data_IF_759769088298
#
_entry.id   IF_759769088298
#
_cell.length_a   1.000
_cell.length_b   1.000
_cell.length_c   1.000
_cell.angle_alpha   90.00
_cell.angle_beta   90.00
_cell.angle_gamma   90.00
#
_symmetry.space_group_name_H-M   'P 1'
#
loop_
_entity.id
_entity.type
_entity.pdbx_description
1 polymer ?
#
# COMPACT_ATOMS: atom_id res chain seq x y z
N UNK A 1 -5.94 3.11 -19.56
CA UNK A 1 -5.24 2.25 -19.53
C UNK A 1 -5.53 1.46 -18.26
N UNK A 2 -5.39 0.00 -18.89
CA UNK A 2 -5.61 -1.11 -18.00
C UNK A 2 -4.29 -1.52 -16.87
N UNK A 3 -4.20 -1.26 -15.91
CA UNK A 3 -3.19 -1.82 -14.73
C UNK A 3 -2.97 -3.00 -14.68
N UNK A 4 -1.63 -3.62 -14.58
CA UNK A 4 -1.46 -4.74 -14.68
C UNK A 4 -0.44 -4.87 -13.50
N UNK A 5 -0.60 -5.81 -12.41
CA UNK A 5 0.17 -5.69 -11.13
C UNK A 5 1.23 -6.87 -11.55
N UNK A 6 2.79 -7.23 -11.82
CA UNK A 6 3.47 -7.65 -11.35
C UNK A 6 4.16 -8.41 -10.80
N UNK A 7 4.32 -9.35 -10.06
CA UNK A 7 5.53 -9.72 -8.90
C UNK A 7 6.83 -9.21 -9.12
N UNK A 8 7.16 -8.21 -8.40
CA UNK A 8 8.54 -7.49 -8.42
C UNK A 8 10.01 -8.79 -7.93
N UNK A 9 10.59 -8.57 -8.66
CA UNK A 9 12.08 -9.22 -8.30
C UNK A 9 13.37 -8.51 -7.97
N UNK A 10 14.14 -8.89 -7.62
CA UNK A 10 15.47 -8.14 -7.37
C UNK A 10 15.99 -6.90 -8.82
N UNK A 11 15.87 -7.27 -9.52
CA UNK A 11 16.14 -6.44 -10.54
C UNK A 11 15.35 -5.02 -10.61
N UNK A 12 13.92 -5.45 -10.05
CA UNK A 12 13.21 -4.10 -9.63
C UNK A 12 13.30 -3.38 -8.47
N UNK A 13 14.14 -3.68 -7.84
CA UNK A 13 14.67 -2.74 -6.50
C UNK A 13 15.19 -1.24 -7.05
N UNK A 14 15.83 -1.04 -8.25
CA UNK A 14 16.24 0.42 -8.24
C UNK A 14 14.63 1.34 -8.64
N UNK A 15 13.62 0.76 -9.35
CA UNK A 15 12.82 1.19 -9.93
C UNK A 15 11.45 1.18 -8.79
N UNK A 16 11.56 0.47 -7.73
CA UNK A 16 10.67 0.56 -6.26
C UNK A 16 11.38 1.49 -5.67
N UNK A 17 12.79 2.05 -5.39
CA UNK A 17 13.33 2.63 -4.86
C UNK A 17 12.74 4.27 -5.34
N UNK A 18 12.89 4.36 -6.67
CA UNK A 18 12.40 5.33 -7.38
C UNK A 18 11.18 5.94 -6.81
N UNK A 19 10.33 5.19 -7.27
CA UNK A 19 9.03 5.44 -7.29
C UNK A 19 8.52 6.15 -5.67
N UNK A 20 9.44 4.99 -5.04
CA UNK A 20 8.94 5.82 -3.63
C UNK A 20 9.51 6.92 -3.07
N UNK A 21 10.54 7.34 -3.88
CA UNK A 21 11.61 8.56 -3.39
C UNK A 21 10.65 9.70 -4.63
N UNK A 22 9.78 9.14 -5.47
CA UNK A 22 9.23 10.33 -6.04
C UNK A 22 7.83 10.68 -5.11
N UNK A 23 6.94 9.88 -4.79
CA UNK A 23 5.92 10.08 -3.64
C UNK A 23 6.55 10.89 -3.10
N UNK A 24 7.05 9.87 -1.81
CA UNK A 24 7.82 10.33 -0.50
C UNK A 24 8.21 12.47 -0.73
N UNK A 25 8.86 12.66 -2.42
CA UNK A 25 9.38 14.14 -2.14
C UNK A 25 8.17 14.97 -2.33
N UNK A 26 7.14 13.97 -3.25
CA UNK A 26 5.75 14.63 -3.88
C UNK A 26 4.88 15.10 -2.28
N UNK A 27 4.59 14.22 -1.60
CA UNK A 27 3.82 14.49 -0.58
C UNK A 27 4.94 15.26 0.73
N UNK A 28 6.08 15.07 0.42
CA UNK A 28 6.24 17.03 1.14
C UNK A 28 6.72 17.81 0.43
N UNK A 29 6.58 18.04 -0.53
CA UNK A 29 6.22 18.89 -1.10
C UNK A 29 5.03 19.81 -0.78
N UNK A 30 3.55 18.89 -0.64
CA UNK A 30 2.26 19.07 -0.98
C UNK A 30 2.10 19.51 0.36
N UNK A 31 2.40 18.84 1.49
CA UNK A 31 1.65 18.35 2.97
C UNK A 31 2.88 18.84 3.93
N UNK A 32 4.09 19.14 3.81
CA UNK A 32 5.31 19.73 4.84
C UNK A 32 6.11 18.39 5.12
N UNK A 33 6.64 17.94 6.03
CA UNK A 33 7.47 16.93 6.67
C UNK A 33 6.34 16.30 7.49
N UNK A 34 6.56 14.85 7.16
CA UNK A 34 5.96 13.79 7.92
C UNK A 34 6.78 12.15 8.12
N UNK A 35 5.62 11.55 8.40
CA UNK A 35 6.41 10.13 8.35
C UNK A 35 7.10 9.47 7.00
N UNK A 36 6.68 9.82 5.92
CA UNK A 36 7.37 9.68 4.82
C UNK A 36 8.19 9.99 4.68
N UNK A 37 8.74 11.24 4.99
CA UNK A 37 9.86 11.48 4.91
C UNK A 37 11.12 10.79 5.31
N UNK A 38 11.07 9.38 5.43
CA UNK A 38 11.81 8.27 5.67
C UNK A 38 12.17 7.93 4.13
N UNK A 39 13.88 8.05 4.06
CA UNK A 39 14.99 8.00 2.76
C UNK A 39 14.41 6.07 2.40
N UNK A 40 13.85 6.19 0.98
CA UNK A 40 13.75 4.85 0.11
C UNK A 40 15.14 4.45 -0.20
N UNK A 41 15.35 3.15 0.01
CA UNK A 41 16.83 2.71 -0.03
C UNK A 41 16.47 1.25 -0.76
N UNK A 42 17.24 0.84 -0.79
CA UNK A 42 17.67 -0.72 -1.49
C UNK A 42 17.41 -1.79 -0.93
N UNK A 43 17.98 -1.34 0.26
CA UNK A 43 18.01 -2.34 1.55
C UNK A 43 16.78 -2.30 1.99
N UNK A 44 15.70 -1.63 2.20
CA UNK A 44 14.57 -1.38 2.75
C UNK A 44 13.60 -1.93 1.34
N UNK A 45 13.86 -1.99 0.52
CA UNK A 45 13.24 -2.20 -0.55
C UNK A 45 13.02 -3.86 -0.42
N UNK A 46 13.84 -4.58 -0.57
CA UNK A 46 14.69 -5.78 -0.61
C UNK A 46 14.04 -6.81 1.10
N UNK A 47 14.24 -5.86 2.55
CA UNK A 47 13.72 -6.08 3.57
C UNK A 47 12.07 -6.60 3.23
N UNK A 48 11.17 -5.77 2.60
CA UNK A 48 10.47 -5.30 2.07
C UNK A 48 9.34 -6.97 1.47
N UNK A 49 10.46 -7.07 0.67
CA UNK A 49 10.45 -8.08 -0.70
C UNK A 49 10.77 -9.41 0.44
N UNK A 50 11.26 -9.25 1.33
CA UNK A 50 11.91 -10.47 2.55
C UNK A 50 10.20 -10.84 3.35
N UNK A 51 9.56 -9.75 3.93
CA UNK A 51 8.34 -10.10 4.47
C UNK A 51 6.80 -9.83 3.77
N UNK A 52 6.77 -9.93 2.61
CA UNK A 52 6.26 -10.05 1.64
C UNK A 52 6.13 -10.02 -0.14
N UNK A 53 5.02 -10.27 -0.50
CA UNK A 53 5.17 -10.10 -2.02
C UNK A 53 5.43 -8.87 -2.94
N UNK A 54 6.17 -7.94 -2.75
CA UNK A 54 5.48 -6.98 -3.90
C UNK A 54 5.59 -6.87 -4.96
N UNK A 55 4.52 -6.14 -5.38
CA UNK A 55 3.69 -5.86 -6.78
C UNK A 55 4.10 -4.88 -7.46
N UNK A 56 4.66 -4.66 -8.87
CA UNK A 56 4.71 -3.24 -9.32
C UNK A 56 4.03 -3.10 -10.83
N UNK A 57 3.36 -2.46 -11.02
CA UNK A 57 2.83 -1.57 -12.32
C UNK A 57 3.79 -0.43 -13.26
N UNK A 58 3.73 -1.51 -14.34
CA UNK A 58 4.32 -0.60 -15.02
C UNK A 58 3.83 0.22 -16.50
N UNK A 59 4.06 1.30 -17.11
CA UNK A 59 3.39 2.36 -17.89
C UNK A 59 4.75 2.56 -19.07
N UNK A 60 5.03 1.87 -20.25
CA UNK A 60 6.03 2.03 -21.16
C UNK A 60 7.33 1.57 -20.72
N UNK A 61 7.43 0.62 -19.96
CA UNK A 61 8.54 0.34 -19.38
C UNK A 61 9.05 1.32 -17.66
N UNK A 62 8.34 2.43 -17.43
CA UNK A 62 8.16 3.33 -16.30
C UNK A 62 7.35 2.39 -15.12
N UNK A 63 7.71 2.75 -13.81
CA UNK A 63 7.53 2.06 -12.55
C UNK A 63 6.30 3.90 -12.29
N UNK A 64 4.78 3.06 -12.23
CA UNK A 64 3.72 4.01 -12.12
C UNK A 64 3.18 3.84 -10.71
N UNK A 65 3.02 2.51 -10.25
CA UNK A 65 2.50 1.65 -9.09
C UNK A 65 3.08 0.71 -8.66
N UNK A 66 3.09 0.85 -7.29
CA UNK A 66 3.50 -0.72 -6.06
C UNK A 66 2.62 -0.75 -4.98
N UNK A 67 2.84 -2.01 -4.46
CA UNK A 67 1.94 -2.67 -3.34
C UNK A 67 2.80 -3.93 -2.52
N UNK A 68 2.49 -4.00 -1.74
CA UNK A 68 3.07 -5.28 -1.22
C UNK A 68 1.54 -5.84 -0.24
N UNK A 69 1.63 -7.33 -0.43
CA UNK A 69 0.45 -8.26 -0.08
C UNK A 69 1.38 -9.23 1.02
N UNK A 70 0.93 -9.49 2.04
CA UNK A 70 1.53 -10.22 2.91
C UNK A 70 0.34 -11.09 3.91
N UNK A 71 1.17 -12.34 4.28
CA UNK A 71 0.19 -12.80 5.65
C UNK A 71 0.70 -12.79 6.72
N UNK A 72 1.67 -11.56 6.75
CA UNK A 72 2.31 -11.34 8.24
C UNK A 72 1.89 -9.71 8.27
N UNK A 73 1.51 -10.22 10.23
CA UNK A 73 0.53 -8.68 10.13
C UNK A 73 1.52 -7.58 10.43
N UNK A 74 1.34 -6.33 9.95
CA UNK A 74 2.14 -5.15 10.64
C UNK A 74 2.74 -4.65 11.70
N UNK A 75 3.35 -4.42 12.00
CA UNK A 75 3.37 -4.13 14.01
C UNK A 75 2.28 -2.96 14.66
N UNK A 76 2.39 -1.82 13.21
CA UNK A 76 1.09 -1.26 13.59
C UNK A 76 -0.44 -1.64 13.62
N UNK A 77 -0.71 -2.76 12.75
CA UNK A 77 -2.00 -2.86 12.91
C UNK A 77 -2.40 -4.08 14.28
N UNK A 78 -3.48 -3.24 14.95
CA UNK A 78 -3.90 -4.17 16.37
C UNK A 78 -4.95 -5.00 15.98
N UNK A 79 -5.20 -6.06 15.83
CA UNK A 79 -6.64 -7.43 15.56
C UNK A 79 -7.36 -7.51 16.27
N UNK A 80 -7.76 -6.17 17.17
CA UNK A 80 -9.26 -6.14 17.97
C UNK A 80 -9.80 -5.51 17.04
N UNK A 81 -9.55 -4.71 16.33
CA UNK A 81 -10.77 -3.59 15.47
C UNK A 81 -11.06 -4.23 14.19
N UNK A 82 -10.63 -5.56 14.09
CA UNK A 82 -10.76 -6.37 12.82
C UNK A 82 -11.76 -7.22 13.01
N UNK A 83 -12.99 -7.74 12.36
CA UNK A 83 -13.50 -8.69 12.33
C UNK A 83 -13.00 -10.09 12.23
N UNK A 84 -12.78 -11.20 12.76
CA UNK A 84 -12.38 -12.60 12.99
C UNK A 84 -12.09 -12.98 11.73
N UNK A 85 -10.96 -13.17 11.04
CA UNK A 85 -10.75 -13.71 9.77
C UNK A 85 -9.36 -14.90 9.88
N UNK A 86 -9.75 -15.75 8.74
CA UNK A 86 -8.45 -17.21 9.21
C UNK A 86 -7.30 -17.18 8.05
N UNK A 87 -7.71 -16.44 7.07
CA UNK A 87 -6.65 -15.47 5.88
C UNK A 87 -6.94 -14.70 5.70
N UNK A 88 -5.87 -13.85 6.84
CA UNK A 88 -6.54 -11.84 6.12
C UNK A 88 -4.89 -11.71 5.63
N UNK A 89 -5.19 -11.11 3.88
CA UNK A 89 -3.82 -10.83 3.88
C UNK A 89 -3.83 -9.07 4.31
N UNK A 90 -2.56 -8.51 4.27
CA UNK A 90 -1.96 -7.50 5.00
C UNK A 90 -1.52 -6.46 3.61
N UNK A 91 -2.23 -5.46 2.98
CA UNK A 91 -1.85 -4.51 2.13
C UNK A 91 -0.77 -3.37 2.71
N UNK A 92 0.70 -3.56 2.05
CA UNK A 92 1.66 -2.31 2.84
C UNK A 92 1.98 -1.34 1.84
N UNK A 93 2.83 -0.64 2.11
CA UNK A 93 3.47 0.33 1.25
C UNK A 93 2.87 0.59 -0.20
N UNK A 94 1.66 0.65 -0.38
CA UNK A 94 0.92 1.57 -1.61
C UNK A 94 1.50 2.72 -2.04
N UNK A 95 1.95 2.67 -3.36
CA UNK A 95 2.60 3.95 -3.80
C UNK A 95 2.04 4.63 -5.65
N UNK A 96 1.88 5.38 -5.61
CA UNK A 96 1.31 5.69 -7.52
C UNK A 96 2.16 6.95 -7.37
N UNK A 97 2.38 7.14 -8.80
CA UNK A 97 3.25 7.68 -9.25
C UNK A 97 2.58 9.14 -9.11
N UNK A 98 2.64 10.40 -8.55
CA UNK A 98 2.45 11.68 -8.81
C UNK A 98 1.65 12.14 -9.66
N UNK A 99 2.37 11.81 -10.77
CA UNK A 99 1.77 12.11 -12.39
C UNK A 99 0.65 11.13 -12.58
N UNK A 100 0.79 9.68 -12.31
CA UNK A 100 -0.34 9.22 -12.51
C UNK A 100 -1.74 9.40 -11.43
N UNK A 101 -1.66 9.87 -10.21
CA UNK A 101 -2.76 10.34 -9.46
C UNK A 101 -3.59 10.78 -10.61
N UNK A 102 -5.31 10.53 -9.78
CA UNK A 102 -6.07 11.34 -10.05
C UNK A 102 -7.06 10.90 -11.72
N UNK A 103 -6.35 9.80 -11.86
CA UNK A 103 -6.14 8.93 -13.33
C UNK A 103 -7.31 7.44 -13.08
N UNK A 104 -7.22 6.74 -11.94
CA UNK A 104 -7.94 5.74 -11.46
C UNK A 104 -6.93 4.48 -11.27
N UNK A 105 -6.03 4.85 -11.68
CA UNK A 105 -4.64 3.55 -11.27
C UNK A 105 -4.50 3.07 -10.12
N UNK A 106 -4.63 4.06 -8.80
CA UNK A 106 -4.31 3.64 -7.43
C UNK A 106 -5.96 2.43 -7.43
N UNK A 107 -7.20 2.81 -7.55
CA UNK A 107 -8.12 1.60 -7.77
C UNK A 107 -7.87 0.68 -8.52
N UNK A 108 -7.17 0.72 -9.78
CA UNK A 108 -7.26 -0.39 -10.27
C UNK A 108 -6.02 -1.46 -9.71
N UNK A 109 -4.97 -0.72 -9.29
CA UNK A 109 -3.88 -0.91 -8.31
C UNK A 109 -4.69 -2.06 -7.29
N UNK A 110 -6.12 -1.40 -6.41
CA UNK A 110 -6.57 -2.15 -5.39
C UNK A 110 -7.59 -3.23 -5.89
N UNK A 111 -8.12 -3.14 -7.37
CA UNK A 111 -8.79 -4.93 -8.42
C UNK A 111 -8.34 -5.51 -8.43
N UNK A 112 -7.15 -5.51 -8.73
CA UNK A 112 -5.84 -6.10 -8.89
C UNK A 112 -5.35 -6.73 -7.77
N UNK A 113 -5.10 -6.01 -6.80
CA UNK A 113 -4.60 -6.52 -5.12
C UNK A 113 -5.99 -7.79 -4.58
N UNK A 114 -7.06 -7.44 -5.13
CA UNK A 114 -8.05 -8.09 -4.42
C UNK A 114 -8.39 -9.47 -5.53
N UNK A 115 -7.94 -9.04 -6.82
CA UNK A 115 -7.91 -10.34 -7.46
C UNK A 115 -6.82 -11.45 -7.06
N UNK A 116 -5.57 -11.16 -6.58
CA UNK A 116 -4.57 -11.37 -6.25
C UNK A 116 -4.41 -12.31 -5.06
N UNK A 117 -5.66 -11.87 -4.18
CA UNK A 117 -5.86 -12.19 -2.71
C UNK A 117 -6.99 -13.28 -2.54
N UNK A 118 -7.99 -13.34 -3.60
CA UNK A 118 -8.55 -14.64 -4.04
C UNK A 118 -8.19 -15.59 -4.25
N UNK A 119 -7.11 -15.70 -5.15
CA UNK A 119 -5.97 -16.51 -5.18
C UNK A 119 -4.86 -17.32 -4.51
N UNK A 120 -4.80 -16.50 -2.94
CA UNK A 120 -4.24 -17.22 -2.28
C UNK A 120 -5.07 -17.71 -0.81
N UNK A 121 -6.14 -18.19 -1.44
CA UNK A 121 -7.70 -17.72 -1.01
C UNK A 121 -7.63 -17.20 0.39
N UNK A 122 -7.09 -15.96 0.06
CA UNK A 122 -7.57 -15.03 1.01
C UNK A 122 -9.08 -14.53 1.46
N UNK A 123 -9.45 -14.33 2.76
CA UNK A 123 -11.03 -13.69 3.18
C UNK A 123 -10.99 -12.59 3.35
N UNK A 124 -10.21 -11.40 3.39
CA UNK A 124 -9.82 -10.19 4.20
C UNK A 124 -8.48 -9.58 3.21
N UNK A 125 -8.52 -8.27 2.78
CA UNK A 125 -7.23 -7.41 2.55
C UNK A 125 -7.56 -6.41 3.85
N UNK A 126 -6.43 -6.18 4.85
CA UNK A 126 -6.32 -5.19 5.78
C UNK A 126 -5.38 -4.42 5.46
N UNK A 127 -5.61 -3.20 5.81
CA UNK A 127 -4.39 -1.92 6.29
C UNK A 127 -4.50 -1.21 7.08
N UNK A 128 -3.54 0.02 7.17
CA UNK A 128 -3.40 0.88 8.03
C UNK A 128 -3.38 2.13 7.21
N UNK A 129 -3.64 3.34 7.09
CA UNK A 129 -3.32 4.64 6.70
C UNK A 129 -3.51 5.71 7.51
N UNK A 130 -2.74 6.75 7.68
CA UNK A 130 -2.43 7.77 8.15
C UNK A 130 -3.67 9.08 8.26
N UNK A 131 -3.95 8.99 9.57
CA UNK A 131 -5.28 9.21 9.98
C UNK A 131 -5.39 11.34 9.75
N UNK A 132 -4.66 11.96 8.46
CA UNK A 132 -4.33 12.86 8.67
C UNK A 132 -5.21 13.42 6.95
N UNK A 133 -5.14 14.86 7.01
CA UNK A 133 -5.16 15.35 5.41
C UNK A 133 -4.35 14.86 4.81
N UNK A 134 -3.15 14.61 4.58
CA UNK A 134 -1.84 13.55 3.77
C UNK A 134 -2.44 12.32 3.94
N UNK A 135 -3.57 11.65 4.87
CA UNK A 135 -3.68 10.41 4.45
C UNK A 135 -4.63 9.97 3.40
N UNK A 136 -4.63 8.74 2.64
CA UNK A 136 -5.00 8.13 1.93
C UNK A 136 -6.75 7.63 2.13
N UNK A 137 -7.01 8.13 4.04
CA UNK A 137 -8.48 7.35 3.52
C UNK A 137 -9.43 7.31 3.26
N UNK A 138 -9.82 8.51 2.45
CA UNK A 138 -10.98 8.77 1.75
C UNK A 138 -10.40 7.88 0.34
N UNK A 139 -9.51 7.56 0.30
CA UNK A 139 -9.50 6.91 -1.45
C UNK A 139 -9.84 5.31 -0.97
N UNK A 140 -9.54 4.52 0.04
CA UNK A 140 -9.61 3.35 0.72
C UNK A 140 -11.65 3.00 0.88
N UNK A 141 -11.52 4.13 0.99
CA UNK A 141 -13.31 4.26 1.43
C UNK A 141 -13.90 4.31 0.10
N UNK A 142 -13.62 5.07 -0.64
CA UNK A 142 -14.08 4.91 -2.44
C UNK A 142 -13.99 3.83 -3.14
N UNK A 143 -12.51 2.74 -2.50
CA UNK A 143 -12.31 1.93 -3.39
C UNK A 143 -13.26 0.57 -2.56
N UNK A 144 -14.10 0.70 -1.89
CA UNK A 144 -15.34 -0.31 -0.87
C UNK A 144 -14.33 -1.19 0.34
N UNK A 145 -13.58 -0.35 1.00
CA UNK A 145 -12.89 -0.73 2.03
C UNK A 145 -13.86 -0.08 3.24
N UNK A 146 -14.01 -0.56 4.49
CA UNK A 146 -14.35 -0.51 5.75
C UNK A 146 -13.66 0.13 6.34
N UNK A 147 -13.70 1.22 6.97
CA UNK A 147 -13.26 1.98 8.33
C UNK A 147 -13.34 0.98 9.60
N UNK A 148 -12.47 0.17 9.74
CA UNK A 148 -12.77 -0.71 11.26
C UNK A 148 -12.11 0.31 12.93
N UNK A 149 -11.22 1.08 12.93
CA UNK A 149 -11.10 1.46 14.04
C UNK A 149 -10.10 2.72 13.45
N UNK A 150 -9.87 3.36 14.78
CA UNK A 150 -8.53 4.16 15.03
C UNK A 150 -7.68 3.88 16.11
N UNK A 151 -6.33 3.97 15.75
CA UNK A 151 -5.22 3.79 16.61
C UNK A 151 -4.12 4.83 16.52
N UNK A 152 -3.34 4.83 17.58
CA UNK A 152 -2.11 5.63 17.56
C UNK A 152 -0.79 4.76 17.48
N UNK A 153 -0.17 4.93 17.07
CA UNK A 153 1.23 3.94 16.47
C UNK A 153 2.17 4.62 16.35
N UNK A 154 3.05 4.51 17.98
CA UNK A 154 4.30 5.34 17.86
C UNK A 154 4.64 7.17 17.34
N UNK A 155 3.42 7.30 18.40
CA UNK A 155 2.68 8.75 17.82
C UNK A 155 2.27 9.13 16.62
N UNK A 156 2.00 8.67 15.41
CA UNK A 156 1.37 8.55 14.63
C UNK A 156 0.16 7.89 14.35
N UNK A 157 -1.02 9.04 14.23
CA UNK A 157 -2.31 8.51 14.27
C UNK A 157 -3.05 7.46 12.78
N UNK A 158 -3.28 6.81 12.77
CA UNK A 158 -3.84 5.51 12.25
C UNK A 158 -5.30 5.05 11.85
N UNK A 159 -5.95 5.23 11.24
CA UNK A 159 -7.17 4.72 10.41
C UNK A 159 -7.09 3.36 10.04
N UNK A 160 -7.82 2.08 10.28
CA UNK A 160 -7.65 0.73 9.62
C UNK A 160 -8.68 0.53 9.11
N UNK A 161 -8.55 -0.06 7.85
CA UNK A 161 -9.37 -0.50 6.78
C UNK A 161 -9.76 -1.82 6.92
N UNK A 162 -10.80 -2.68 6.49
CA UNK A 162 -10.63 -3.81 5.63
C UNK A 162 -11.90 -3.81 4.65
N UNK A 163 -11.68 -4.83 3.69
CA UNK A 163 -12.23 -5.49 2.64
C UNK A 163 -12.42 -6.82 2.60
N UNK A 164 -13.75 -7.45 3.05
CA UNK A 164 -14.24 -8.46 3.13
C UNK A 164 -14.00 -9.27 1.81
N UNK A 165 -13.12 -10.42 1.66
CA UNK A 165 -13.30 -11.24 0.19
C UNK A 165 -14.26 -12.24 -0.51
#
# INVERSE_FOLDING_TARGET
MRVHLQRATNRDVPDLVLLRTTVNRYLAWKYGEGFWVARSTERGARAQMQRGIVYIARFRNRPIASLTLSTRKPWAIDRKYFQPSERPLYLTAMAVDPRCQGKGIGRQCLEEARRIAKEWPADAIRLDAFDAHAGAGDFYRKCGYREVGRAVYRLTPLIYFELLL
#
